data_IF_573892585800
#
_entry.id   IF_573892585800
#
_cell.length_a   1.000
_cell.length_b   1.000
_cell.length_c   1.000
_cell.angle_alpha   90.00
_cell.angle_beta   90.00
_cell.angle_gamma   90.00
#
_symmetry.space_group_name_H-M   'P 1'
#
loop_
_entity.id
_entity.type
_entity.pdbx_description
1 polymer ?
#
# COMPACT_ATOMS: atom_id res chain seq x y z
N UNK A 1 -5.35 -3.69 7.55
CA UNK A 1 -3.81 -3.98 7.67
C UNK A 1 -3.00 -2.84 7.02
N UNK A 2 -3.37 -1.58 6.35
CA UNK A 2 -2.61 -0.62 5.92
C UNK A 2 -2.32 0.45 7.17
N UNK A 3 -3.09 0.80 8.44
CA UNK A 3 -3.05 1.68 9.51
C UNK A 3 -2.52 0.42 10.40
N UNK A 4 -2.53 -1.09 10.63
CA UNK A 4 -1.79 -1.83 11.53
C UNK A 4 -0.21 -1.88 10.96
N UNK A 5 0.08 -1.98 9.86
CA UNK A 5 1.42 -1.75 8.81
C UNK A 5 1.98 -0.80 9.50
N UNK A 6 1.37 0.79 9.58
CA UNK A 6 2.09 1.83 9.50
C UNK A 6 2.42 2.39 11.33
N UNK A 7 1.49 1.70 11.94
CA UNK A 7 1.52 2.31 13.19
C UNK A 7 2.13 1.10 14.34
N UNK A 8 1.90 -0.07 14.07
CA UNK A 8 2.36 -0.92 15.39
C UNK A 8 4.15 -0.46 15.66
N UNK A 9 4.98 -0.03 14.78
CA UNK A 9 6.16 0.97 15.40
C UNK A 9 5.94 2.06 16.34
N UNK A 10 4.45 2.23 16.79
CA UNK A 10 4.10 3.46 17.17
C UNK A 10 3.60 3.14 19.12
N UNK A 11 2.92 1.60 18.65
CA UNK A 11 2.45 1.04 20.44
C UNK A 11 3.16 1.16 21.28
N UNK A 12 2.75 2.04 22.42
CA UNK A 12 3.05 2.27 23.71
C UNK A 12 3.28 0.78 24.27
N UNK A 13 2.11 -0.25 24.85
CA UNK A 13 2.01 -1.35 24.78
C UNK A 13 1.86 -2.94 23.69
N UNK A 14 3.32 -3.51 23.54
CA UNK A 14 2.68 -4.18 22.55
C UNK A 14 1.74 -5.02 22.59
N UNK A 15 0.97 -4.96 21.68
CA UNK A 15 -0.08 -5.42 20.87
C UNK A 15 -1.11 -4.58 20.91
N UNK A 16 -1.41 -3.40 21.43
CA UNK A 16 -2.39 -2.57 21.10
C UNK A 16 -2.67 -2.38 19.95
N UNK A 17 -1.81 -2.05 18.62
CA UNK A 17 -1.99 -1.94 17.31
C UNK A 17 -3.15 -3.36 16.81
N UNK A 18 -2.97 -4.37 16.94
CA UNK A 18 -3.21 -6.12 17.15
C UNK A 18 -4.55 -6.11 17.57
N UNK A 19 -4.68 -5.58 18.44
CA UNK A 19 -5.89 -5.88 19.93
C UNK A 19 -7.24 -4.61 18.93
N UNK A 20 -6.83 -3.47 18.03
CA UNK A 20 -7.67 -2.86 18.02
C UNK A 20 -7.94 -2.83 16.16
N UNK A 21 -6.65 -3.97 15.68
CA UNK A 21 -7.27 -4.48 14.26
C UNK A 21 -8.28 -5.65 14.25
N UNK A 22 -8.34 -6.30 15.64
CA UNK A 22 -8.73 -7.10 15.79
C UNK A 22 -10.32 -7.01 16.07
N UNK A 23 -10.94 -6.52 17.35
CA UNK A 23 -12.07 -5.53 17.42
C UNK A 23 -12.79 -4.88 16.49
N UNK A 24 -11.94 -4.42 15.45
CA UNK A 24 -12.53 -3.61 14.12
C UNK A 24 -12.83 -4.70 13.21
N UNK A 25 -11.86 -5.78 13.18
CA UNK A 25 -12.32 -6.97 11.59
C UNK A 25 -13.47 -7.75 12.26
N UNK A 26 -13.86 -8.27 13.84
CA UNK A 26 -15.26 -8.73 14.15
C UNK A 26 -16.14 -7.62 14.18
N UNK A 27 -15.89 -6.29 14.14
CA UNK A 27 -17.41 -5.53 13.85
C UNK A 27 -17.88 -5.38 12.61
N UNK A 28 -16.63 -6.05 11.38
CA UNK A 28 -16.98 -5.83 9.97
C UNK A 28 -17.45 -6.90 9.82
N UNK A 29 -17.45 -8.30 10.32
CA UNK A 29 -17.58 -9.74 10.00
C UNK A 29 -19.33 -9.18 10.61
N UNK A 30 -19.24 -8.97 12.00
CA UNK A 30 -20.28 -9.10 12.44
C UNK A 30 -21.73 -8.10 11.71
N UNK A 31 -21.20 -7.69 11.01
CA UNK A 31 -21.83 -6.47 10.34
C UNK A 31 -21.96 -7.50 8.54
N UNK A 32 -21.17 -7.75 8.50
CA UNK A 32 -21.47 -8.57 7.25
C UNK A 32 -21.77 -9.95 7.11
N UNK A 33 -22.03 -10.78 7.83
CA UNK A 33 -22.76 -11.93 8.43
C UNK A 33 -24.35 -11.62 8.29
N UNK A 34 -24.56 -10.41 8.56
CA UNK A 34 -26.00 -10.42 8.39
C UNK A 34 -26.81 -10.59 6.96
N UNK A 35 -28.09 -11.12 6.46
CA UNK A 35 -28.53 -11.65 5.60
C UNK A 35 -29.14 -10.66 5.02
N UNK A 36 -29.43 -9.57 5.45
CA UNK A 36 -29.93 -8.01 5.11
C UNK A 36 -29.03 -7.06 4.49
N UNK A 37 -29.14 -6.40 3.52
CA UNK A 37 -28.62 -5.25 3.03
C UNK A 37 -28.33 -3.53 4.19
N UNK A 38 -28.56 -4.15 4.80
CA UNK A 38 -28.90 -3.21 5.95
C UNK A 38 -28.41 -3.69 7.30
N UNK A 39 -27.73 -2.36 7.68
CA UNK A 39 -27.51 -2.77 9.62
C UNK A 39 -28.82 -2.72 9.80
N UNK A 40 -28.87 -2.93 11.80
CA UNK A 40 -29.88 -3.36 12.36
C UNK A 40 -31.11 -1.75 12.62
N UNK A 41 -30.28 -0.83 12.41
CA UNK A 41 -30.92 0.38 12.50
C UNK A 41 -31.72 0.82 11.02
N UNK A 42 -31.48 -0.07 10.34
CA UNK A 42 -31.80 0.20 8.43
C UNK A 42 -30.96 1.26 7.96
N UNK A 43 -29.64 1.32 8.12
CA UNK A 43 -28.72 2.07 7.65
C UNK A 43 -28.02 0.90 6.36
N UNK A 44 -28.10 1.57 5.15
CA UNK A 44 -27.53 0.42 4.31
C UNK A 44 -25.79 0.13 4.67
N UNK A 45 -25.73 -0.91 4.54
CA UNK A 45 -24.29 -1.57 5.10
C UNK A 45 -22.73 -0.93 3.84
N UNK A 46 -23.25 -0.27 3.18
CA UNK A 46 -22.12 0.30 2.75
C UNK A 46 -21.92 1.71 3.57
N UNK A 47 -23.02 2.66 3.72
CA UNK A 47 -22.75 3.72 4.95
C UNK A 47 -22.57 2.82 6.28
N UNK A 48 -22.69 2.10 7.23
CA UNK A 48 -22.18 1.17 8.42
C UNK A 48 -21.19 1.01 7.74
N UNK A 49 -20.27 0.23 6.80
CA UNK A 49 -18.91 -0.19 6.59
C UNK A 49 -18.32 1.55 6.89
N UNK A 50 -18.21 2.48 5.83
CA UNK A 50 -17.79 3.76 6.33
C UNK A 50 -17.70 4.32 6.98
N UNK A 51 -18.54 4.51 8.27
CA UNK A 51 -18.84 4.43 9.70
C UNK A 51 -18.00 4.60 10.61
N UNK A 52 -17.83 2.66 10.26
CA UNK A 52 -16.81 1.48 11.02
C UNK A 52 -15.22 2.01 10.80
N UNK A 53 -15.38 2.54 9.19
CA UNK A 53 -13.67 2.99 8.98
C UNK A 53 -13.66 3.93 9.60
N UNK A 54 -14.23 5.03 9.45
CA UNK A 54 -13.74 6.21 10.37
C UNK A 54 -13.59 6.17 11.64
N UNK A 55 -14.25 5.22 12.61
CA UNK A 55 -14.19 5.19 13.91
C UNK A 55 -12.90 4.28 13.61
N UNK A 56 -12.49 3.69 13.37
CA UNK A 56 -11.57 2.56 13.01
C UNK A 56 -9.96 3.89 12.81
N UNK A 57 -10.53 4.63 11.80
CA UNK A 57 -9.22 5.89 11.63
C UNK A 57 -8.97 6.67 13.06
N UNK A 58 -9.84 7.18 13.37
CA UNK A 58 -10.12 8.08 14.42
C UNK A 58 -9.18 7.15 15.39
N UNK A 59 -9.74 5.70 15.96
CA UNK A 59 -8.74 5.27 16.66
C UNK A 59 -7.67 5.19 16.85
N UNK A 60 -6.84 4.50 15.96
CA UNK A 60 -5.44 4.88 15.23
C UNK A 60 -4.87 6.13 15.29
N UNK A 61 -5.42 7.30 15.19
CA UNK A 61 -4.80 8.33 15.25
C UNK A 61 -4.91 9.15 16.38
N UNK A 62 -5.35 8.56 17.29
CA UNK A 62 -5.27 8.62 18.99
C UNK A 62 -4.39 7.83 19.14
N UNK A 63 -4.28 6.50 18.98
CA UNK A 63 -3.20 5.54 19.39
C UNK A 63 -1.97 6.52 18.53
N UNK A 64 -1.59 6.79 17.43
CA UNK A 64 -0.53 7.61 17.10
C UNK A 64 0.49 8.72 17.74
N UNK A 65 -0.92 9.41 18.10
CA UNK A 65 -1.27 11.07 18.86
C UNK A 65 -0.25 10.73 20.47
N UNK A 66 0.12 9.16 20.92
CA UNK A 66 0.36 9.00 22.43
C UNK A 66 1.57 8.51 22.01
N UNK A 67 1.75 7.77 20.90
CA UNK A 67 3.34 7.67 20.71
C UNK A 67 4.62 8.74 21.48
N UNK A 68 5.58 8.39 20.89
CA UNK A 68 7.10 8.45 21.79
C UNK A 68 7.51 9.38 20.50
N UNK A 69 7.99 10.54 20.18
CA UNK A 69 8.63 11.06 19.42
C UNK A 69 9.76 10.18 19.63
N UNK A 70 10.57 9.20 18.07
CA UNK A 70 11.62 8.60 17.63
C UNK A 70 11.82 8.92 16.43
N UNK A 71 13.26 10.11 16.04
CA UNK A 71 13.92 10.95 14.97
C UNK A 71 14.17 9.46 14.34
N UNK A 72 14.59 8.21 14.77
CA UNK A 72 14.71 7.36 13.75
C UNK A 72 14.43 6.73 13.10
N UNK A 73 12.88 6.96 13.57
CA UNK A 73 11.99 6.13 12.71
C UNK A 73 11.68 6.65 11.06
N UNK A 74 12.01 5.20 10.34
CA UNK A 74 11.37 5.74 8.64
C UNK A 74 10.34 4.85 8.28
N UNK A 75 10.10 5.25 7.11
CA UNK A 75 9.27 4.40 6.37
C UNK A 75 9.58 4.22 4.91
N UNK A 76 9.16 3.01 4.86
CA UNK A 76 9.16 2.09 3.73
C UNK A 76 7.96 1.77 3.07
N UNK A 77 7.89 1.93 1.36
CA UNK A 77 6.91 1.73 0.58
C UNK A 77 7.10 -0.12 0.17
N UNK A 78 6.44 -0.60 0.35
CA UNK A 78 6.18 -2.24 0.26
C UNK A 78 5.31 -2.27 -1.46
N UNK A 79 5.77 -3.47 -2.30
CA UNK A 79 5.31 -3.49 -3.53
C UNK A 79 5.67 -4.91 -3.86
N UNK A 80 4.69 -5.52 -4.84
CA UNK A 80 5.38 -6.68 -5.18
C UNK A 80 4.09 -7.77 -5.29
N UNK A 81 3.95 -8.44 -5.40
CA UNK A 81 2.98 -9.78 -5.99
C UNK A 81 2.17 -9.25 -4.80
N UNK A 82 0.46 -9.45 -5.77
CA UNK A 82 -0.65 -8.83 -4.54
C UNK A 82 -0.93 -9.41 -3.82
N UNK A 83 -0.79 -10.71 -3.57
CA UNK A 83 -1.01 -12.10 -2.55
C UNK A 83 -0.29 -12.16 -1.64
N UNK A 84 1.09 -12.35 -2.32
CA UNK A 84 2.18 -11.91 -1.40
C UNK A 84 2.65 -11.37 -0.27
N UNK A 85 2.22 -10.12 -0.96
CA UNK A 85 2.56 -8.69 0.22
C UNK A 85 1.28 -8.82 1.56
N UNK A 86 0.09 -9.60 0.80
CA UNK A 86 -1.15 -9.15 1.49
C UNK A 86 -1.05 -10.13 2.60
N UNK A 87 -0.84 -11.37 2.82
CA UNK A 87 -0.90 -12.78 2.86
C UNK A 87 0.65 -12.63 4.47
N UNK A 88 0.42 -13.02 5.25
CA UNK A 88 1.65 -12.92 6.96
C UNK A 88 2.30 -13.92 6.54
N UNK A 89 1.87 -15.41 5.96
CA UNK A 89 2.50 -16.78 5.90
C UNK A 89 3.40 -16.31 5.38
N UNK A 90 2.31 -16.33 3.76
CA UNK A 90 3.11 -16.28 2.42
C UNK A 90 5.07 -15.49 2.15
N UNK A 91 4.45 -14.23 3.43
CA UNK A 91 5.82 -13.49 3.20
C UNK A 91 6.35 -13.61 4.57
N UNK A 92 6.32 -14.50 5.73
CA UNK A 92 6.83 -14.94 6.77
C UNK A 92 6.91 -13.56 7.69
N UNK A 93 5.74 -12.95 7.87
CA UNK A 93 5.61 -11.92 8.82
C UNK A 93 6.40 -10.57 8.80
N UNK A 94 6.73 -10.16 7.33
CA UNK A 94 7.73 -9.32 6.60
C UNK A 94 7.47 -7.98 7.04
N UNK A 95 5.95 -7.86 7.42
CA UNK A 95 5.64 -6.08 7.77
C UNK A 95 5.73 -6.28 9.24
N UNK A 96 5.66 -7.22 10.30
CA UNK A 96 5.90 -7.32 11.62
C UNK A 96 7.64 -7.34 11.78
N UNK A 97 8.09 -7.82 11.00
CA UNK A 97 9.75 -8.11 11.31
C UNK A 97 9.98 -6.76 10.74
N UNK A 98 9.81 -6.15 9.99
CA UNK A 98 9.77 -4.67 9.43
C UNK A 98 9.86 -3.55 10.69
N UNK A 99 8.57 -3.63 11.39
CA UNK A 99 7.81 -2.62 12.77
C UNK A 99 8.63 -3.17 13.29
N UNK A 100 9.23 -3.93 14.05
CA UNK A 100 10.01 -4.69 14.75
C UNK A 100 11.58 -4.04 15.11
N UNK A 101 11.82 -3.45 14.01
CA UNK A 101 13.38 -2.95 13.64
C UNK A 101 13.06 -1.28 13.18
N UNK A 102 11.71 -0.67 13.85
CA UNK A 102 11.53 0.52 13.65
C UNK A 102 11.06 1.14 12.39
N UNK A 103 10.81 0.93 11.49
CA UNK A 103 9.73 0.50 10.46
C UNK A 103 8.92 0.59 9.90
N UNK A 104 8.24 1.78 9.75
CA UNK A 104 6.64 1.88 9.31
C UNK A 104 6.51 1.51 8.30
N UNK A 105 5.75 0.61 7.41
CA UNK A 105 5.38 0.14 6.25
C UNK A 105 3.95 0.90 5.73
N UNK A 106 4.20 1.61 4.27
CA UNK A 106 3.18 1.69 3.78
C UNK A 106 3.27 0.76 2.53
N UNK A 107 1.95 0.11 3.01
CA UNK A 107 1.76 -1.25 1.87
C UNK A 107 0.82 -0.52 0.96
N UNK A 108 1.32 -0.71 -0.74
CA UNK A 108 0.55 -0.77 -1.62
C UNK A 108 -0.51 -1.33 -1.75
N UNK A 109 -2.20 -0.87 -1.86
CA UNK A 109 -3.29 -0.92 -2.36
C UNK A 109 -3.37 -2.59 -2.45
N UNK A 110 -4.03 -2.75 -2.20
CA UNK A 110 -4.80 -4.71 -2.86
C UNK A 110 -5.51 -4.19 -4.23
N UNK A 111 -6.14 -3.11 -4.10
CA UNK A 111 -6.94 -1.83 -4.76
C UNK A 111 -6.11 -1.85 -6.45
N UNK A 112 -4.71 -1.41 -6.43
CA UNK A 112 -3.96 -1.33 -7.06
C UNK A 112 -3.82 -2.36 -8.23
N UNK A 113 -4.15 -3.65 -7.94
CA UNK A 113 -3.82 -5.13 -9.14
C UNK A 113 -5.45 -4.77 -9.89
N UNK A 114 -6.20 -4.23 -8.97
CA UNK A 114 -7.85 -4.32 -9.61
C UNK A 114 -7.46 -3.18 -10.50
N UNK A 115 -7.43 -2.02 -10.08
CA UNK A 115 -7.08 -1.18 -11.29
C UNK A 115 -6.56 -0.87 -12.48
N UNK A 116 -5.20 -2.12 -11.99
CA UNK A 116 -3.87 -2.27 -13.34
C UNK A 116 -4.64 -3.14 -14.18
N UNK A 117 -5.11 -4.48 -13.80
CA UNK A 117 -6.22 -5.22 -14.42
C UNK A 117 -7.07 -4.79 -15.78
N UNK A 118 -8.02 -3.96 -14.67
CA UNK A 118 -9.03 -2.77 -15.32
C UNK A 118 -8.30 -1.84 -17.04
N UNK A 119 -7.24 -1.57 -16.45
CA UNK A 119 -6.52 -1.07 -17.26
C UNK A 119 -5.99 -1.41 -18.69
N UNK A 120 -5.59 -2.67 -18.57
CA UNK A 120 -4.92 -3.57 -19.34
C UNK A 120 -5.90 -4.08 -20.14
N UNK A 121 -7.07 -4.21 -19.82
CA UNK A 121 -8.16 -5.06 -20.19
C UNK A 121 -8.82 -3.51 -21.40
N UNK A 122 -8.66 -2.16 -21.00
CA UNK A 122 -9.27 -1.32 -21.69
C UNK A 122 -8.03 -0.91 -23.40
N UNK A 123 -6.94 -1.48 -22.62
CA UNK A 123 -5.82 -0.99 -23.69
C UNK A 123 -5.63 -2.66 -24.43
N UNK A 124 -6.46 -3.57 -24.61
CA UNK A 124 -6.36 -4.83 -25.36
C UNK A 124 -7.14 -4.53 -26.36
N UNK A 125 -6.07 -4.47 -27.73
CA UNK A 125 -6.76 -3.57 -28.85
C UNK A 125 -7.52 -4.61 -29.28
N UNK A 126 -7.45 -6.19 -28.75
CA UNK A 126 -8.74 -7.27 -29.09
C UNK A 126 -9.76 -7.74 -28.65
N UNK A 127 -9.98 -6.50 -27.55
CA UNK A 127 -11.23 -6.17 -26.99
C UNK A 127 -12.68 -5.83 -27.90
N UNK A 128 -13.78 -6.93 -27.62
CA UNK A 128 -14.80 -6.07 -28.34
C UNK A 128 -15.22 -5.05 -27.86
N UNK A 129 -15.75 -3.85 -28.73
CA UNK A 129 -16.15 -2.82 -28.54
C UNK A 129 -17.21 -3.01 -27.19
N UNK A 130 -18.33 -3.59 -27.43
CA UNK A 130 -19.34 -3.91 -26.35
C UNK A 130 -18.62 -3.72 -24.95
N UNK A 131 -17.50 -4.63 -24.70
CA UNK A 131 -17.05 -4.49 -23.52
C UNK A 131 -16.00 -3.95 -23.10
N UNK A 132 -15.68 -2.65 -24.00
CA UNK A 132 -14.88 -1.38 -23.38
C UNK A 132 -15.48 -0.57 -22.65
N UNK A 133 -16.96 -0.42 -22.74
CA UNK A 133 -17.90 0.74 -22.27
C UNK A 133 -18.45 -0.14 -20.76
N UNK A 134 -18.36 -1.55 -20.57
CA UNK A 134 -18.65 -2.41 -19.53
C UNK A 134 -17.92 -1.67 -18.51
N UNK A 135 -16.45 -1.82 -18.76
CA UNK A 135 -15.13 -2.21 -18.14
C UNK A 135 -15.06 -0.79 -17.92
N UNK A 136 -15.17 0.07 -18.82
CA UNK A 136 -14.96 1.85 -18.23
C UNK A 136 -15.58 2.16 -17.35
N UNK A 137 -16.94 1.81 -17.39
CA UNK A 137 -18.11 2.19 -16.17
C UNK A 137 -17.63 1.33 -14.80
N UNK A 138 -17.19 0.12 -14.57
CA UNK A 138 -16.95 -1.40 -13.89
C UNK A 138 -15.39 -0.34 -13.22
N UNK A 139 -14.49 0.00 -13.92
CA UNK A 139 -13.60 1.01 -13.50
C UNK A 139 -13.57 2.18 -12.86
N UNK A 140 -14.65 2.81 -13.55
CA UNK A 140 -15.17 4.37 -12.83
C UNK A 140 -15.66 4.11 -11.38
N UNK A 141 -16.88 3.15 -11.53
CA UNK A 141 -17.72 2.75 -10.12
C UNK A 141 -16.33 2.71 -8.82
N UNK A 142 -15.12 1.54 -9.34
CA UNK A 142 -14.78 0.58 -8.51
C UNK A 142 -13.86 1.75 -8.04
N UNK A 143 -13.18 2.78 -8.67
CA UNK A 143 -12.25 4.26 -8.87
C UNK A 143 -13.26 4.71 -7.82
N UNK A 144 -14.38 5.32 -7.99
CA UNK A 144 -14.96 6.23 -7.00
C UNK A 144 -15.76 5.75 -5.66
N UNK A 145 -15.77 4.39 -5.28
CA UNK A 145 -16.00 3.11 -4.02
C UNK A 145 -14.56 3.51 -3.52
N UNK A 146 -13.32 3.33 -4.42
CA UNK A 146 -11.98 3.39 -3.97
C UNK A 146 -11.98 4.41 -2.96
N UNK A 147 -11.89 5.50 -3.44
CA UNK A 147 -11.46 7.01 -3.35
C UNK A 147 -12.19 7.58 -2.13
N UNK A 148 -13.81 7.01 -2.02
CA UNK A 148 -14.89 7.75 -1.32
C UNK A 148 -14.44 6.65 0.73
N UNK A 149 -14.08 5.37 0.31
CA UNK A 149 -13.30 4.92 1.82
C UNK A 149 -11.89 5.47 2.23
N UNK A 150 -10.84 5.93 1.05
CA UNK A 150 -9.39 6.26 1.28
C UNK A 150 -9.38 7.81 1.65
N UNK A 151 -10.49 8.26 1.22
CA UNK A 151 -10.67 10.02 1.88
C UNK A 151 -11.11 10.04 2.76
N UNK A 152 -12.30 9.25 3.53
CA UNK A 152 -12.26 9.14 4.66
C UNK A 152 -11.42 8.60 5.90
N UNK A 153 -10.03 8.09 5.37
CA UNK A 153 -9.20 7.87 6.63
C UNK A 153 -8.22 8.75 5.81
N UNK A 154 -7.86 9.27 4.68
CA UNK A 154 -6.42 10.04 4.76
C UNK A 154 -6.76 11.27 5.55
N UNK A 155 -7.97 11.72 5.85
CA UNK A 155 -8.35 13.11 6.36
C UNK A 155 -7.07 12.71 7.65
N UNK A 156 -7.26 11.62 8.30
CA UNK A 156 -6.62 11.77 9.71
C UNK A 156 -5.15 11.01 9.85
N UNK A 157 -5.04 10.27 8.40
CA UNK A 157 -3.77 9.47 7.67
C UNK A 157 -3.17 10.00 6.64
N UNK A 158 -2.48 11.36 6.29
CA UNK A 158 -2.74 12.25 5.25
C UNK A 158 -1.33 11.33 4.14
N UNK A 159 -0.50 10.11 4.87
CA UNK A 159 0.79 9.54 4.56
C UNK A 159 -0.21 8.30 3.41
N UNK A 160 -1.29 7.91 3.80
CA UNK A 160 -2.10 6.81 3.24
C UNK A 160 -2.03 6.86 1.82
N UNK A 161 -1.50 6.20 0.79
CA UNK A 161 -1.47 6.43 -1.02
C UNK A 161 -2.95 6.15 -0.93
N UNK A 162 -3.70 7.15 -2.03
CA UNK A 162 -4.11 6.51 -3.20
C UNK A 162 -3.69 6.14 -4.17
N UNK A 163 -4.39 4.93 -4.98
CA UNK A 163 -3.70 4.72 -6.03
C UNK A 163 -4.15 5.80 -7.36
N UNK A 164 -2.94 5.99 -7.74
CA UNK A 164 -2.71 6.67 -9.10
C UNK A 164 -2.27 5.88 -10.05
N UNK A 165 -3.46 5.16 -10.57
CA UNK A 165 -2.96 4.25 -11.57
C UNK A 165 -1.91 4.38 -13.17
N UNK A 166 -2.51 5.47 -13.57
CA UNK A 166 -1.68 6.88 -14.52
C UNK A 166 -0.67 7.01 -14.39
N UNK A 167 -0.48 7.50 -12.84
CA UNK A 167 1.19 7.83 -12.71
C UNK A 167 1.54 7.15 -12.30
N UNK A 168 1.45 6.02 -11.71
CA UNK A 168 2.26 4.67 -11.64
C UNK A 168 3.04 4.41 -13.10
N UNK A 169 1.67 3.81 -13.88
CA UNK A 169 2.08 3.59 -15.39
C UNK A 169 3.31 4.75 -15.79
N UNK A 170 3.23 6.06 -15.67
CA UNK A 170 3.73 6.87 -16.88
C UNK A 170 4.94 6.81 -15.85
N UNK A 171 5.64 6.59 -14.83
CA UNK A 171 6.71 6.45 -13.95
C UNK A 171 7.84 5.19 -14.16
N UNK A 172 6.69 4.09 -14.80
CA UNK A 172 6.70 2.63 -15.01
C UNK A 172 7.30 2.82 -16.80
N UNK A 173 6.34 3.65 -17.65
CA UNK A 173 7.36 3.86 -19.09
C UNK A 173 8.42 4.49 -19.18
N UNK A 174 9.17 5.23 -18.24
CA UNK A 174 10.65 5.41 -18.11
C UNK A 174 11.60 4.52 -18.04
N UNK A 175 11.11 3.10 -17.76
CA UNK A 175 12.15 2.19 -17.97
C UNK A 175 12.02 1.23 -18.50
N UNK A 176 10.20 0.55 -18.92
CA UNK A 176 9.41 -0.13 -19.89
C UNK A 176 9.07 0.70 -20.99
N UNK A 177 9.38 0.88 -22.04
CA UNK A 177 8.62 1.39 -23.09
C UNK A 177 7.46 0.77 -23.54
N UNK A 178 7.12 -0.76 -23.60
CA UNK A 178 5.81 -1.62 -23.58
C UNK A 178 5.97 -1.90 -22.08
N UNK A 179 4.44 -2.06 -22.02
CA UNK A 179 3.72 -2.70 -20.56
C UNK A 179 3.91 -4.30 -21.09
N UNK A 180 5.03 -4.98 -20.37
CA UNK A 180 4.90 -6.53 -20.98
C UNK A 180 3.64 -6.79 -19.96
N UNK A 181 3.20 -8.50 -20.12
CA UNK A 181 1.78 -8.86 -19.73
C UNK A 181 2.64 -8.82 -17.77
N UNK A 182 1.13 -9.15 -16.80
CA UNK A 182 1.79 -9.29 -16.03
C UNK A 182 1.77 -8.26 -15.31
N UNK A 183 2.40 -7.92 -13.77
CA UNK A 183 2.61 -6.88 -12.91
C UNK A 183 3.94 -6.00 -12.87
N UNK A 184 5.02 -6.37 -13.92
CA UNK A 184 5.79 -5.89 -13.99
C UNK A 184 6.17 -4.21 -13.55
N UNK A 185 5.35 -3.78 -14.46
CA UNK A 185 4.18 -2.52 -15.10
C UNK A 185 4.39 -1.48 -13.97
N UNK A 186 3.10 -2.61 -12.85
CA UNK A 186 2.68 -2.61 -11.59
C UNK A 186 3.56 -2.16 -10.68
N UNK A 187 4.35 -2.65 -9.97
CA UNK A 187 5.89 -3.24 -9.18
C UNK A 187 6.60 -2.14 -9.62
N UNK A 188 7.61 -1.96 -11.20
CA UNK A 188 8.09 -0.92 -11.12
C UNK A 188 7.68 0.75 -10.75
N UNK A 189 6.15 0.70 -11.42
CA UNK A 189 5.78 2.05 -11.53
C UNK A 189 5.10 2.70 -10.32
N UNK A 190 4.71 1.28 -9.37
CA UNK A 190 4.49 2.34 -7.77
C UNK A 190 5.80 2.25 -6.71
N UNK A 191 6.18 1.61 -7.27
CA UNK A 191 7.80 1.96 -6.72
C UNK A 191 8.27 3.39 -6.74
N UNK A 192 8.53 3.89 -8.14
CA UNK A 192 9.30 4.76 -8.69
C UNK A 192 8.35 5.80 -8.06
N UNK A 193 6.88 5.73 -8.23
CA UNK A 193 6.08 6.78 -7.80
C UNK A 193 6.09 6.94 -6.99
N UNK A 194 5.77 5.92 -5.82
CA UNK A 194 5.90 6.33 -4.17
C UNK A 194 7.07 7.03 -3.33
N UNK A 195 8.22 6.59 -4.27
CA UNK A 195 9.19 7.40 -4.56
C UNK A 195 9.20 9.01 -4.32
N UNK A 196 8.88 8.75 -5.69
CA UNK A 196 8.91 10.43 -6.12
C UNK A 196 7.60 11.37 -5.03
N UNK A 197 7.01 10.86 -4.70
CA UNK A 197 5.91 10.98 -3.99
C UNK A 197 6.33 11.79 -2.46
N UNK A 198 7.69 10.78 -2.33
CA UNK A 198 8.59 11.42 -1.31
C UNK A 198 8.29 11.31 0.51
N UNK A 199 7.16 10.04 0.24
CA UNK A 199 6.53 9.37 1.47
C UNK A 199 7.51 8.53 2.12
N UNK A 200 8.38 7.95 1.61
CA UNK A 200 8.89 6.90 2.18
C UNK A 200 10.60 7.21 2.11
N UNK A 201 11.43 6.42 3.10
CA UNK A 201 12.81 6.76 3.31
C UNK A 201 13.36 5.21 2.41
N UNK A 202 12.70 4.46 1.86
CA UNK A 202 13.00 3.46 0.92
C UNK A 202 12.44 2.30 0.74
N UNK A 203 12.05 1.27 -0.67
CA UNK A 203 11.15 0.53 -0.67
C UNK A 203 11.51 -1.29 -0.40
N UNK A 204 10.68 -1.81 -0.25
CA UNK A 204 10.60 -3.46 -0.54
C UNK A 204 9.79 -3.97 -1.23
N UNK A 205 9.96 -4.80 -2.54
CA UNK A 205 9.20 -5.76 -2.91
C UNK A 205 9.35 -6.94 -2.33
N UNK A 206 8.19 -7.42 -2.59
CA UNK A 206 7.92 -8.67 -1.84
C UNK A 206 7.41 -9.62 -2.74
N UNK A 207 7.65 -10.75 -3.39
CA UNK A 207 7.63 -11.43 -4.37
C UNK A 207 7.78 -13.19 -4.35
N UNK A 208 7.16 -14.36 -4.52
CA UNK A 208 7.09 -15.35 -5.08
C UNK A 208 8.76 -15.66 -6.18
N UNK A 209 9.23 -16.91 -5.55
CA UNK A 209 10.97 -17.05 -6.35
C UNK A 209 9.85 -17.49 -7.67
N UNK A 210 10.72 -17.42 -8.84
CA UNK A 210 10.75 -17.61 -9.94
C UNK A 210 9.58 -16.87 -10.79
N UNK A 211 8.94 -15.88 -10.25
CA UNK A 211 7.73 -14.97 -10.52
C UNK A 211 8.61 -13.86 -11.41
N UNK A 212 8.38 -14.58 -13.00
CA UNK A 212 8.59 -13.80 -13.62
C UNK A 212 8.59 -12.12 -13.99
N UNK A 213 7.36 -11.79 -13.90
CA UNK A 213 7.09 -10.08 -13.57
C UNK A 213 8.34 -9.51 -12.40
N UNK A 214 8.31 -10.16 -11.21
CA UNK A 214 8.69 -9.49 -10.51
C UNK A 214 10.45 -9.76 -10.42
N UNK A 215 10.91 -10.59 -10.82
CA UNK A 215 12.73 -10.42 -12.06
C UNK A 215 12.60 -9.34 -12.43
N UNK A 216 11.73 -8.99 -13.91
CA UNK A 216 11.85 -7.86 -14.96
C UNK A 216 11.85 -6.32 -13.96
N UNK A 217 10.68 -6.77 -13.06
CA UNK A 217 10.89 -5.70 -11.97
C UNK A 217 12.12 -5.36 -11.32
N UNK A 218 12.55 -6.47 -10.58
CA UNK A 218 13.85 -6.33 -9.66
C UNK A 218 15.03 -5.80 -10.33
N UNK A 219 15.45 -6.35 -11.62
CA UNK A 219 15.96 -6.47 -12.61
C UNK A 219 16.30 -4.89 -13.45
N UNK A 220 15.36 -3.85 -13.45
CA UNK A 220 15.34 -2.68 -13.78
C UNK A 220 15.39 -1.67 -11.87
N UNK A 221 14.37 -1.89 -11.44
CA UNK A 221 15.14 -1.17 -9.75
C UNK A 221 16.15 -1.12 -9.06
N UNK A 222 17.10 -2.51 -9.28
CA UNK A 222 18.36 -2.92 -8.44
C UNK A 222 19.15 -1.50 -9.49
N UNK A 223 18.78 -1.02 -10.11
CA UNK A 223 19.39 0.16 -11.04
C UNK A 223 19.05 1.67 -10.75
N UNK A 224 18.23 1.79 -10.37
CA UNK A 224 18.19 3.07 -9.05
C UNK A 224 18.17 3.24 -7.90
N UNK A 225 19.80 3.68 -8.28
CA UNK A 225 20.60 3.69 -7.01
C UNK A 225 20.20 5.07 -5.72
N UNK A 226 19.59 5.78 -6.23
CA UNK A 226 18.94 6.84 -5.00
C UNK A 226 18.08 6.30 -4.26
N UNK A 227 16.75 4.99 -4.66
CA UNK A 227 15.84 4.09 -3.90
C UNK A 227 17.00 3.35 -2.70
N UNK A 228 16.86 3.26 -1.84
CA UNK A 228 17.13 2.25 -1.02
C UNK A 228 16.20 1.28 -0.90
N UNK A 229 16.48 -0.31 -1.59
CA UNK A 229 15.78 -1.28 -2.08
C UNK A 229 16.14 -2.46 -0.67
N UNK A 230 14.91 -3.46 -0.71
CA UNK A 230 15.36 -4.28 -0.19
C UNK A 230 14.25 -5.31 -0.99
N UNK A 231 14.65 -6.36 -2.19
CA UNK A 231 14.11 -7.25 -2.66
C UNK A 231 13.87 -8.75 -1.95
N UNK A 232 13.01 -9.28 -1.53
CA UNK A 232 12.24 -10.05 -0.86
C UNK A 232 11.64 -11.21 -1.72
N UNK A 233 12.16 -12.31 -2.03
CA UNK A 233 11.84 -13.42 -3.00
C UNK A 233 11.31 -14.60 -1.73
N UNK A 234 10.04 -14.89 -1.54
CA UNK A 234 10.02 -15.98 -0.66
C UNK A 234 9.76 -17.32 -1.51
N UNK A 235 10.02 -18.48 -1.18
CA UNK A 235 10.16 -19.73 -2.04
C UNK A 235 9.81 -20.79 -0.40
N UNK A 236 8.94 -20.41 0.72
CA UNK A 236 8.83 -20.73 1.58
C UNK A 236 9.61 -21.34 2.80
N UNK A 237 11.22 -20.55 2.56
CA UNK A 237 12.48 -20.27 3.23
C UNK A 237 12.06 -19.12 4.64
N UNK A 238 12.62 -19.23 5.60
CA UNK A 238 12.25 -17.76 6.11
C UNK A 238 13.46 -16.90 5.89
N UNK A 239 12.87 -15.78 6.10
CA UNK A 239 13.70 -14.49 5.36
C UNK A 239 14.63 -13.97 6.19
N UNK A 240 15.69 -14.11 5.50
CA UNK A 240 17.55 -13.95 6.09
C UNK A 240 17.29 -12.47 6.94
N UNK A 241 17.68 -12.84 8.49
CA UNK A 241 17.47 -11.81 9.73
C UNK A 241 18.65 -10.38 9.12
N UNK A 242 19.64 -11.08 8.91
CA UNK A 242 20.73 -9.65 8.37
C UNK A 242 20.10 -8.62 7.34
N UNK A 243 20.10 -9.77 6.94
CA UNK A 243 19.04 -8.82 5.18
C UNK A 243 18.09 -7.56 5.84
N UNK A 244 16.88 -7.98 6.47
CA UNK A 244 16.09 -6.95 7.16
C UNK A 244 16.77 -6.01 8.18
N UNK A 245 17.64 -6.57 9.33
CA UNK A 245 18.79 -5.65 10.01
C UNK A 245 19.78 -4.73 9.45
N UNK A 246 19.96 -5.10 8.54
CA UNK A 246 21.19 -4.22 7.69
C UNK A 246 20.30 -3.16 6.90
N UNK A 247 19.29 -3.64 6.36
CA UNK A 247 18.13 -3.01 5.21
C UNK A 247 17.77 -1.74 6.54
N UNK A 248 17.10 -2.12 7.86
CA UNK A 248 16.69 -1.07 8.70
C UNK A 248 17.90 -0.28 9.22
N UNK A 249 19.00 -0.87 9.41
CA UNK A 249 19.93 -0.08 10.01
C UNK A 249 20.44 1.09 8.90
N UNK A 250 20.38 0.83 7.83
CA UNK A 250 20.93 1.43 6.44
C UNK A 250 20.30 3.17 6.58
N UNK A 251 18.82 2.76 6.67
CA UNK A 251 17.82 3.85 6.69
C UNK A 251 17.91 4.68 7.81
N UNK A 252 17.70 3.89 9.16
CA UNK A 252 17.59 5.02 10.47
C UNK A 252 19.01 5.48 10.50
N UNK A 253 19.89 5.09 10.16
CA UNK A 253 21.41 5.87 10.22
C UNK A 253 21.19 7.22 9.53
N UNK A 254 20.91 7.48 8.35
CA UNK A 254 20.42 8.69 7.42
C UNK A 254 18.98 9.32 7.89
N UNK A 255 19.12 10.84 7.95
CA UNK A 255 18.48 11.66 7.93
C UNK A 255 17.05 11.28 7.51
N UNK A 256 16.02 11.14 8.03
CA UNK A 256 14.40 11.41 6.93
C UNK A 256 14.33 11.57 5.71
N UNK A 257 13.96 11.52 4.83
CA UNK A 257 13.65 12.08 3.58
C UNK A 257 12.62 13.26 3.47
N UNK A 258 13.21 14.36 3.84
CA UNK A 258 12.21 15.42 3.62
C UNK A 258 11.73 15.21 2.03
N UNK A 259 9.69 15.27 2.33
CA UNK A 259 9.61 15.87 1.20
C UNK A 259 9.73 17.39 1.08
N UNK A 260 10.01 17.77 -0.55
CA UNK A 260 9.93 19.08 -0.67
C UNK A 260 8.75 19.39 -0.10
N UNK A 261 8.66 20.42 0.64
CA UNK A 261 7.23 21.02 0.66
C UNK A 261 6.45 21.53 -1.28
N UNK A 262 5.37 20.74 -1.84
CA UNK A 262 4.55 21.63 -2.89
C UNK A 262 5.15 23.14 -2.65
N UNK A 263 5.76 23.46 -3.77
CA UNK A 263 5.49 25.05 -4.36
C UNK A 263 4.81 25.62 -3.94
N UNK A 264 4.38 26.01 -2.88
CA UNK A 264 3.01 27.41 -2.62
C UNK A 264 2.56 27.96 -4.14
N UNK A 265 1.55 27.74 -4.36
CA UNK A 265 0.93 28.29 -5.93
C UNK A 265 1.29 30.08 -5.10
N UNK A 266 2.19 30.14 -5.53
CA UNK A 266 2.72 31.46 -5.38
C UNK A 266 1.10 32.81 -6.25
N UNK A 267 0.75 32.88 -5.49
CA UNK A 267 -0.56 33.96 -6.03
C UNK A 267 -0.51 34.99 -7.59
N UNK A 268 -0.92 34.34 -8.15
CA UNK A 268 -1.40 35.42 -9.04
C UNK A 268 -2.33 36.13 -8.88
N UNK A 269 -1.63 37.35 -8.81
CA UNK A 269 -2.50 38.45 -8.96
C UNK A 269 -2.93 39.13 -9.87
#
# INVERSE_FOLDING_TARGET
>A
TQLVAYYRPLEGTAGDVDGLYDRFCDEVEALLARPSHHAEDGTPVRAALLALVRRASEAFAELAARAPADPTRRTVYMSGDFYVKSDPVANDFLIRRLNERGLQVIVEPIAAIMEYTAEERLTDLFGVPSTWLKNALAKSAMRRMTRRFYSAVQALHPWLPLTDMPGMLRESRRLLDRHPQGEAAMIVGSVLHGWKQGNCDGAVTVDTWGCGPALVAESLLRHQREIPMLFVRTDGTPINERRLTGFAFRLRSKPPRRVAEPASSASRS
#
